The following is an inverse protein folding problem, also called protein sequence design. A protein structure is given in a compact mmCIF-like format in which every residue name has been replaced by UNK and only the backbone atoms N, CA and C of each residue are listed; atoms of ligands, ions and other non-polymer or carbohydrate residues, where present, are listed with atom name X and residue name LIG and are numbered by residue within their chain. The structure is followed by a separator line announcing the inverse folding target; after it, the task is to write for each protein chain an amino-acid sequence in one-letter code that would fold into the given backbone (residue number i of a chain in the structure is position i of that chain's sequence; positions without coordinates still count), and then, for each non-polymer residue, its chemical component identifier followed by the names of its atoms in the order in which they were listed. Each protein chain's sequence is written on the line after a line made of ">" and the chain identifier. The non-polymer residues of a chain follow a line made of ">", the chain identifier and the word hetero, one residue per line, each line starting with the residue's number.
data_IF_956472465367
#
_entry.id   IF_956472465367
#
_cell.length_a   1.000
_cell.length_b   1.000
_cell.length_c   1.000
_cell.angle_alpha   90.00
_cell.angle_beta   90.00
_cell.angle_gamma   90.00
#
_symmetry.space_group_name_H-M   'P 1'
#
loop_
_entity.id
_entity.type
_entity.pdbx_description
1 polymer ?
#
# COMPACT_ATOMS: atom_id res chain seq x y z
N UNK A 1 -4.01 24.41 9.44
CA UNK A 1 -4.96 25.13 8.39
C UNK A 1 -6.01 24.04 7.41
N UNK A 2 -7.19 24.70 7.50
CA UNK A 2 -8.10 24.37 7.08
C UNK A 2 -7.88 23.48 5.57
N UNK A 3 -8.82 22.18 5.42
CA UNK A 3 -9.10 21.89 4.09
C UNK A 3 -10.11 20.63 3.88
N UNK A 4 -11.10 20.86 3.03
CA UNK A 4 -12.14 20.44 3.10
C UNK A 4 -11.59 18.95 2.50
N UNK A 5 -11.99 17.66 2.82
CA UNK A 5 -11.25 16.01 2.46
C UNK A 5 -12.43 15.65 1.89
N UNK A 6 -12.25 14.70 0.40
CA UNK A 6 -13.47 14.32 0.14
C UNK A 6 -12.53 13.40 -0.88
N UNK A 7 -13.30 12.29 -1.71
CA UNK A 7 -13.07 11.56 -2.94
C UNK A 7 -12.54 12.67 -4.21
N UNK A 8 -13.24 13.50 -4.08
CA UNK A 8 -13.47 14.89 -5.22
C UNK A 8 -12.32 15.72 -5.09
N UNK A 9 -11.15 15.34 -4.21
CA UNK A 9 -9.88 16.03 -4.30
C UNK A 9 -8.82 14.96 -5.41
N UNK A 10 -8.23 15.77 -6.32
CA UNK A 10 -7.39 15.57 -7.26
C UNK A 10 -5.98 15.51 -6.65
N UNK A 11 -5.36 16.58 -6.68
CA UNK A 11 -4.42 16.98 -5.97
C UNK A 11 -3.95 18.12 -5.22
N UNK A 12 -2.88 18.21 -4.49
CA UNK A 12 -2.75 19.35 -3.10
C UNK A 12 -1.41 20.18 -3.30
N UNK A 13 -1.42 21.04 -2.50
CA UNK A 13 0.20 22.35 -2.82
C UNK A 13 0.07 23.10 -1.56
N UNK A 14 1.27 23.39 -1.70
CA UNK A 14 1.90 24.24 -0.31
C UNK A 14 0.29 25.33 -0.37
N UNK A 15 -0.57 25.36 1.21
CA UNK A 15 -1.35 26.28 1.31
C UNK A 15 -1.36 26.87 3.06
N UNK A 16 0.24 26.51 3.52
CA UNK A 16 -0.37 27.54 5.44
C UNK A 16 1.27 28.01 4.88
N UNK A 17 1.78 28.91 5.61
CA UNK A 17 2.93 29.83 5.86
C UNK A 17 3.42 30.10 4.65
N UNK A 18 2.47 31.01 3.76
CA UNK A 18 2.85 31.50 2.28
C UNK A 18 3.45 32.48 2.26
N UNK A 19 4.54 32.96 1.98
CA UNK A 19 5.06 34.16 1.43
C UNK A 19 4.48 34.97 0.09
N UNK A 20 3.94 36.40 0.27
CA UNK A 20 3.15 36.56 -1.45
C UNK A 20 3.04 37.87 -1.87
N UNK A 21 2.35 38.75 -2.65
CA UNK A 21 2.47 40.15 -2.47
C UNK A 21 1.66 40.89 -1.51
N UNK A 22 2.07 41.70 -1.25
CA UNK A 22 0.86 42.80 -0.45
C UNK A 22 0.03 43.43 -1.04
N UNK A 23 -1.31 43.56 -0.31
CA UNK A 23 -2.05 44.37 -1.09
C UNK A 23 -1.60 45.70 -1.52
N UNK A 24 -1.75 46.40 -2.69
CA UNK A 24 -1.76 47.71 -2.78
C UNK A 24 -0.05 47.86 -3.03
N UNK A 25 0.75 46.99 -3.44
CA UNK A 25 2.01 47.03 -3.96
C UNK A 25 3.24 46.83 -2.69
N UNK A 26 2.72 46.79 -1.18
CA UNK A 26 3.92 47.07 -0.53
C UNK A 26 4.53 46.21 0.05
N UNK A 27 5.29 45.58 -1.00
CA UNK A 27 5.87 44.43 -0.92
C UNK A 27 5.63 43.21 -0.48
N UNK A 28 6.46 42.25 0.57
CA UNK A 28 5.53 40.94 0.47
C UNK A 28 5.01 40.82 2.15
N UNK A 29 3.89 40.12 2.14
CA UNK A 29 3.47 39.45 3.90
C UNK A 29 3.58 37.98 3.43
N UNK A 30 3.80 37.46 4.97
CA UNK A 30 3.70 36.04 5.57
C UNK A 30 2.48 36.00 5.58
N UNK A 31 1.81 34.86 5.31
CA UNK A 31 0.41 34.49 5.66
C UNK A 31 0.04 33.37 6.19
N UNK A 32 0.19 33.11 7.58
CA UNK A 32 0.70 32.23 8.39
C UNK A 32 -0.45 30.96 8.46
N UNK A 33 -1.79 31.69 8.54
CA UNK A 33 -3.20 31.11 8.19
C UNK A 33 -3.00 30.24 6.96
N UNK A 34 -2.81 30.69 5.91
CA UNK A 34 -3.01 30.36 4.88
C UNK A 34 -4.08 29.52 3.89
N UNK A 35 -4.70 29.16 2.77
CA UNK A 35 -5.40 28.54 2.63
C UNK A 35 -5.37 27.58 1.56
N UNK A 36 -6.81 27.26 0.97
CA UNK A 36 -6.52 25.90 -0.31
C UNK A 36 -6.52 27.10 -1.24
N UNK A 37 -6.92 28.27 -1.44
CA UNK A 37 -6.53 29.30 -2.34
C UNK A 37 -5.19 29.69 -2.69
N UNK A 38 -4.41 29.32 -2.18
CA UNK A 38 -2.79 29.52 -2.43
C UNK A 38 -2.35 27.86 -2.82
N UNK A 39 -2.62 27.05 -2.59
CA UNK A 39 -2.75 25.75 -3.35
C UNK A 39 -2.98 25.33 -4.73
N UNK A 40 -4.72 26.09 -5.26
CA UNK A 40 -4.79 26.08 -5.86
C UNK A 40 -4.38 27.54 -7.28
N UNK A 41 -3.33 28.39 -6.34
CA UNK A 41 -2.38 29.44 -7.37
C UNK A 41 -1.34 28.41 -7.49
N UNK A 42 -0.62 27.87 -6.80
CA UNK A 42 0.30 27.34 -6.76
C UNK A 42 0.44 26.20 -8.31
N UNK A 43 -0.93 24.95 -7.91
CA UNK A 43 -1.69 24.70 -9.10
C UNK A 43 -1.50 25.16 -10.48
N UNK A 44 -1.99 26.96 -10.73
CA UNK A 44 -2.17 27.14 -11.22
C UNK A 44 -0.84 27.41 -12.35
N UNK A 45 0.29 27.88 -11.65
CA UNK A 45 1.29 28.45 -11.95
C UNK A 45 1.91 27.07 -12.04
N UNK A 46 1.71 26.03 -12.34
CA UNK A 46 2.47 24.75 -12.46
C UNK A 46 1.88 24.56 -13.35
N UNK A 47 0.35 24.67 -13.96
CA UNK A 47 -0.31 24.78 -15.21
C UNK A 47 0.47 25.10 -16.22
N UNK A 48 0.53 26.55 -15.44
CA UNK A 48 0.92 27.75 -16.72
C UNK A 48 2.24 27.43 -17.77
N UNK A 49 3.15 26.93 -16.57
CA UNK A 49 4.64 26.40 -16.98
C UNK A 49 4.60 24.92 -18.00
N UNK A 50 3.64 24.21 -17.61
CA UNK A 50 3.54 22.94 -18.30
C UNK A 50 3.37 23.37 -19.59
N UNK A 51 1.64 24.16 -19.67
CA UNK A 51 1.27 24.54 -21.34
C UNK A 51 2.40 25.89 -21.76
N UNK A 52 3.36 26.42 -21.39
CA UNK A 52 4.25 27.49 -21.92
C UNK A 52 4.98 26.08 -22.64
N UNK A 53 5.84 24.74 -21.94
CA UNK A 53 6.54 23.88 -22.28
C UNK A 53 6.00 23.14 -23.31
N UNK A 54 4.47 22.82 -23.75
CA UNK A 54 3.77 21.51 -23.96
C UNK A 54 2.42 22.08 -24.53
N UNK A 55 2.39 23.16 -25.48
CA UNK A 55 1.08 23.74 -26.03
C UNK A 55 -0.11 23.24 -26.66
N UNK A 56 0.32 21.81 -26.96
CA UNK A 56 -0.25 20.97 -27.84
C UNK A 56 -0.83 19.86 -26.96
N UNK A 57 -0.56 20.43 -25.03
CA UNK A 57 -1.55 19.26 -24.55
C UNK A 57 -3.08 20.04 -24.51
N UNK A 58 -4.09 19.24 -24.23
CA UNK A 58 -5.23 19.24 -23.85
C UNK A 58 -5.67 19.41 -22.37
N UNK A 59 -6.54 20.16 -21.49
CA UNK A 59 -6.60 20.71 -20.60
C UNK A 59 -6.82 18.95 -19.47
N UNK A 60 -7.23 18.01 -20.51
CA UNK A 60 -7.36 16.63 -19.96
C UNK A 60 -5.72 15.74 -19.61
N UNK A 61 -5.49 16.19 -20.92
CA UNK A 61 -3.75 15.77 -20.74
C UNK A 61 -3.16 16.82 -19.80
N UNK A 62 -3.28 17.54 -19.60
CA UNK A 62 -2.66 19.03 -18.19
C UNK A 62 -3.14 17.86 -16.88
N UNK A 63 -4.09 17.87 -16.85
CA UNK A 63 -4.83 17.34 -15.10
C UNK A 63 -4.06 15.95 -15.16
N UNK A 64 -4.29 15.18 -15.87
CA UNK A 64 -3.42 13.89 -16.13
C UNK A 64 -2.10 13.68 -15.84
N UNK A 65 -1.14 14.77 -16.77
CA UNK A 65 0.07 14.58 -16.13
C UNK A 65 0.59 15.38 -14.77
N UNK A 66 -0.30 15.90 -14.61
CA UNK A 66 -0.28 16.63 -13.01
C UNK A 66 -0.68 15.78 -11.84
N UNK A 67 -1.59 14.67 -11.61
CA UNK A 67 -2.12 13.71 -10.92
C UNK A 67 -0.79 12.55 -11.01
N UNK A 68 -0.42 12.29 -12.28
CA UNK A 68 0.00 10.93 -12.47
C UNK A 68 1.64 11.33 -12.38
N UNK A 69 2.00 12.88 -11.76
CA UNK A 69 3.73 12.89 -11.66
C UNK A 69 3.55 13.51 -10.66
N UNK A 70 2.34 13.44 -9.48
CA UNK A 70 1.90 14.02 -8.32
C UNK A 70 3.76 13.40 -6.84
N UNK A 71 3.81 13.60 -6.03
CA UNK A 71 4.38 13.32 -4.76
C UNK A 71 2.99 12.48 -4.21
N UNK A 72 3.08 11.25 -4.35
CA UNK A 72 1.93 10.03 -3.93
C UNK A 72 2.00 9.80 -2.33
N UNK A 73 0.73 9.96 -1.95
CA UNK A 73 0.68 9.26 -0.56
C UNK A 73 0.77 7.58 -0.50
N UNK A 74 1.32 7.02 0.34
CA UNK A 74 1.43 5.89 0.28
C UNK A 74 0.76 4.58 -0.62
N UNK A 75 -1.20 5.29 -0.14
CA UNK A 75 -1.64 4.42 -0.78
C UNK A 75 -1.86 4.47 -2.34
N UNK A 76 -1.45 5.74 -2.55
CA UNK A 76 -1.62 6.16 -4.00
C UNK A 76 -2.40 7.41 -4.31
N UNK A 77 -3.77 7.45 -3.44
CA UNK A 77 -4.71 8.29 -3.38
C UNK A 77 -5.06 8.42 -1.91
N UNK A 78 -5.78 9.21 -1.15
CA UNK A 78 -6.44 9.88 -0.29
C UNK A 78 -7.40 10.66 -0.34
N UNK A 79 -7.95 11.09 0.54
CA UNK A 79 -9.33 12.11 0.35
C UNK A 79 -8.81 13.29 1.15
N UNK A 80 -7.53 13.53 1.53
CA UNK A 80 -6.64 14.98 2.00
C UNK A 80 -5.92 15.26 0.88
N UNK A 81 -5.48 14.52 -0.12
CA UNK A 81 -3.93 14.96 -1.06
C UNK A 81 -4.73 14.52 -2.28
N UNK A 82 -5.67 13.83 -2.42
CA UNK A 82 -5.75 13.49 -3.84
C UNK A 82 -4.66 12.03 -4.43
N UNK A 83 -4.18 12.70 -5.11
CA UNK A 83 -3.23 11.83 -6.15
C UNK A 83 -1.83 12.40 -5.81
N UNK A 84 -1.68 13.47 -4.75
CA UNK A 84 -0.42 13.74 -3.79
C UNK A 84 -0.30 15.18 -3.97
N UNK A 85 1.04 15.43 -3.73
CA UNK A 85 1.38 17.26 -3.35
C UNK A 85 1.89 17.27 -5.04
N UNK A 86 1.32 18.70 -5.84
CA UNK A 86 2.22 18.58 -7.12
C UNK A 86 3.32 19.16 -7.04
N UNK A 87 4.10 18.22 -8.07
CA UNK A 87 5.45 18.47 -8.59
C UNK A 87 5.64 18.65 -10.25
N UNK A 88 6.01 20.21 -10.46
CA UNK A 88 6.16 20.90 -11.64
C UNK A 88 7.22 20.45 -12.49
N UNK A 89 8.16 19.76 -11.38
CA UNK A 89 9.99 18.89 -12.45
C UNK A 89 9.62 17.72 -13.28
N UNK A 90 8.77 17.23 -12.22
CA UNK A 90 8.93 15.74 -12.58
C UNK A 90 7.26 15.88 -13.20
N UNK A 91 6.08 16.86 -13.65
CA UNK A 91 5.07 16.92 -14.76
C UNK A 91 6.21 17.32 -16.03
N UNK A 92 6.74 17.76 -15.90
CA UNK A 92 7.95 18.82 -16.94
C UNK A 92 8.66 17.37 -17.67
N UNK A 93 9.47 16.75 -16.91
CA UNK A 93 10.89 16.11 -17.28
C UNK A 93 10.20 14.40 -17.52
N UNK A 94 8.91 14.13 -16.90
CA UNK A 94 8.37 12.58 -17.10
C UNK A 94 7.84 12.72 -18.83
N UNK A 95 8.32 11.30 -19.33
CA UNK A 95 8.00 11.17 -20.17
C UNK A 95 6.16 9.90 -20.40
N UNK A 96 5.51 10.59 -20.19
CA UNK A 96 4.22 10.16 -19.87
C UNK A 96 3.66 9.69 -21.86
N UNK A 97 3.58 8.11 -21.53
CA UNK A 97 2.69 7.70 -23.10
C UNK A 97 2.66 6.63 -23.04
N UNK A 98 1.96 5.91 -23.64
CA UNK A 98 2.35 4.74 -23.93
C UNK A 98 3.06 4.72 -25.06
N UNK A 99 4.18 3.96 -24.97
CA UNK A 99 5.52 4.20 -25.75
C UNK A 99 4.69 2.59 -27.08
N UNK A 100 4.45 2.85 -27.82
CA UNK A 100 3.73 2.23 -28.98
C UNK A 100 4.41 1.63 -29.53
N UNK A 101 5.70 1.68 -29.73
CA UNK A 101 7.16 0.43 -29.59
C UNK A 101 7.89 -0.12 -28.80
N UNK A 102 7.32 -0.78 -27.74
CA UNK A 102 8.12 -1.22 -26.71
C UNK A 102 9.39 -2.45 -27.26
N UNK A 103 10.83 -1.53 -27.14
CA UNK A 103 11.69 -3.03 -27.38
C UNK A 103 11.12 -4.38 -26.91
N UNK A 104 10.62 -5.35 -27.56
CA UNK A 104 11.03 -6.69 -27.41
C UNK A 104 11.75 -7.05 -25.91
N UNK A 105 11.29 -7.16 -25.18
CA UNK A 105 12.06 -7.12 -23.80
C UNK A 105 11.46 -5.76 -22.89
N UNK A 106 10.24 -5.51 -23.02
CA UNK A 106 9.68 -4.77 -22.07
C UNK A 106 9.68 -5.61 -20.61
N UNK A 107 9.86 -4.92 -19.56
CA UNK A 107 10.41 -5.39 -18.01
C UNK A 107 9.60 -6.29 -17.74
N UNK A 108 10.35 -7.79 -17.58
CA UNK A 108 9.25 -8.69 -16.86
C UNK A 108 8.42 -8.03 -15.73
N UNK A 109 7.41 -8.62 -15.66
CA UNK A 109 6.22 -8.59 -14.86
C UNK A 109 6.59 -8.07 -13.41
N UNK A 110 6.41 -7.54 -13.14
CA UNK A 110 6.25 -7.47 -11.66
C UNK A 110 6.74 -8.91 -10.18
N UNK A 111 7.47 -8.94 -9.71
CA UNK A 111 7.59 -9.96 -9.19
C UNK A 111 6.51 -10.00 -8.09
N UNK A 112 5.40 -10.89 -8.13
CA UNK A 112 4.11 -11.16 -7.03
C UNK A 112 4.75 -10.67 -5.72
N UNK A 113 4.38 -9.54 -5.21
CA UNK A 113 4.50 -8.84 -3.94
C UNK A 113 4.35 -10.27 -3.08
N UNK A 114 5.38 -10.42 -2.48
CA UNK A 114 5.65 -11.62 -1.34
C UNK A 114 4.42 -10.98 -0.44
N UNK A 115 4.02 -12.16 0.13
CA UNK A 115 3.40 -11.46 1.92
C UNK A 115 4.34 -12.19 2.45
N UNK A 116 4.71 -10.81 3.93
CA UNK A 116 5.70 -11.31 4.61
C UNK A 116 5.27 -12.26 5.37
N UNK A 117 3.97 -12.42 5.78
CA UNK A 117 3.20 -13.07 6.77
C UNK A 117 2.56 -14.96 6.21
N UNK A 118 2.92 -14.90 4.97
CA UNK A 118 2.24 -16.27 4.26
C UNK A 118 3.21 -17.53 4.84
N UNK A 119 3.83 -17.75 5.29
CA UNK A 119 4.80 -18.88 6.01
C UNK A 119 4.52 -18.45 7.28
N UNK A 120 4.24 -17.52 8.50
CA UNK A 120 3.78 -17.54 9.42
C UNK A 120 2.55 -17.80 9.70
N UNK A 121 1.20 -17.87 8.89
CA UNK A 121 0.08 -17.97 8.52
C UNK A 121 0.28 -20.10 8.60
N UNK A 122 0.87 -20.59 7.25
CA UNK A 122 1.27 -21.33 7.46
C UNK A 122 1.19 -22.24 8.52
N UNK A 123 2.46 -21.94 9.45
CA UNK A 123 2.71 -22.57 10.49
C UNK A 123 1.92 -22.45 11.55
N UNK A 124 1.39 -21.35 11.81
CA UNK A 124 0.25 -20.99 12.77
C UNK A 124 -1.14 -22.13 12.67
N UNK A 125 -1.61 -22.49 11.58
CA UNK A 125 -2.79 -23.35 10.88
C UNK A 125 -1.87 -25.05 10.83
N UNK A 126 -0.84 -25.20 10.90
CA UNK A 126 -0.19 -26.60 11.11
C UNK A 126 0.12 -27.07 12.83
N UNK A 127 0.86 -25.51 13.44
CA UNK A 127 0.75 -26.08 14.75
C UNK A 127 -0.46 -26.37 15.37
N UNK A 128 -2.05 -25.44 15.16
CA UNK A 128 -3.46 -25.63 15.46
C UNK A 128 -3.98 -26.91 15.34
N UNK A 129 -3.77 -27.61 14.00
CA UNK A 129 -4.00 -28.88 13.42
C UNK A 129 -3.27 -29.82 14.49
N UNK A 130 -2.13 -29.75 15.03
CA UNK A 130 -1.50 -31.10 15.35
C UNK A 130 -1.91 -30.62 16.80
N UNK A 131 -1.84 -29.99 17.83
CA UNK A 131 -2.52 -29.83 18.99
C UNK A 131 -4.11 -30.53 18.93
N UNK A 132 -4.26 -29.89 18.02
CA UNK A 132 -5.84 -30.64 18.07
C UNK A 132 -6.12 -32.19 18.05
N UNK A 133 -5.41 -32.63 17.18
CA UNK A 133 -5.09 -34.15 16.65
C UNK A 133 -4.32 -34.47 18.49
N UNK A 134 -2.93 -34.18 18.83
CA UNK A 134 -2.83 -34.50 19.73
C UNK A 134 -3.79 -34.31 21.31
N UNK A 135 -4.71 -33.90 21.42
CA UNK A 135 -5.58 -33.23 22.49
C UNK A 135 -6.71 -34.43 22.53
N UNK A 136 -6.95 -34.70 20.73
CA UNK A 136 -8.10 -35.44 20.34
C UNK A 136 -7.77 -36.91 21.02
N UNK A 137 -6.61 -37.33 20.60
CA UNK A 137 -5.69 -38.95 20.82
C UNK A 137 -5.87 -38.90 22.47
N UNK A 138 -5.22 -37.80 22.96
CA UNK A 138 -5.57 -38.00 24.30
C UNK A 138 -6.53 -38.40 25.25
N UNK A 139 -8.15 -37.81 24.43
CA UNK A 139 -8.67 -37.79 25.25
C UNK A 139 -9.69 -39.37 25.08
N UNK A 140 -9.55 -40.25 23.63
CA UNK A 140 -9.69 -41.15 23.29
C UNK A 140 -8.91 -42.32 24.31
N UNK A 141 -7.23 -42.35 24.24
CA UNK A 141 -6.64 -43.04 25.33
C UNK A 141 -7.13 -43.17 26.29
N UNK A 142 -7.74 -42.06 27.31
CA UNK A 142 -8.07 -42.25 28.85
C UNK A 142 -9.41 -43.45 28.52
N UNK A 143 -10.16 -43.24 27.93
CA UNK A 143 -11.31 -44.29 27.65
C UNK A 143 -11.21 -45.76 27.31
N UNK A 144 -10.13 -45.80 26.30
CA UNK A 144 -10.09 -47.04 25.55
C UNK A 144 -8.50 -47.88 27.09
N UNK A 145 -7.64 -46.81 27.94
CA UNK A 145 -7.03 -47.73 28.71
C UNK A 145 -7.89 -48.23 29.92
N UNK A 146 -8.85 -47.39 30.07
CA UNK A 146 -9.86 -47.78 31.23
C UNK A 146 -10.43 -49.19 30.91
N UNK A 147 -11.12 -49.39 29.61
CA UNK A 147 -11.58 -50.52 29.55
C UNK A 147 -11.01 -51.34 29.06
N UNK A 148 -9.56 -51.55 28.73
CA UNK A 148 -8.78 -52.58 28.78
C UNK A 148 -8.61 -52.72 30.11
N UNK A 149 -7.84 -51.79 30.86
CA UNK A 149 -7.14 -52.03 32.47
C UNK A 149 -8.55 -52.89 32.73
N UNK A 150 -10.01 -52.93 32.76
CA UNK A 150 -11.06 -53.74 33.42
C UNK A 150 -11.56 -54.85 32.40
N UNK A 151 -10.88 -55.03 31.43
CA UNK A 151 -10.36 -56.02 31.00
C UNK A 151 -9.16 -57.42 31.09
N UNK A 152 -9.07 -57.00 31.95
CA UNK A 152 -7.68 -58.23 32.16
C UNK A 152 -6.35 -58.16 31.41
N UNK A 153 -5.88 -57.28 30.30
CA UNK A 153 -4.85 -57.10 29.33
C UNK A 153 -3.67 -57.68 30.10
N UNK A 154 -3.23 -59.11 29.53
CA UNK A 154 -1.96 -59.19 29.89
C UNK A 154 -1.20 -59.34 28.48
N UNK A 155 -0.11 -58.12 28.29
CA UNK A 155 0.69 -58.21 27.84
C UNK A 155 0.93 -59.67 27.35
N UNK A 156 1.54 -60.09 26.13
CA UNK A 156 1.57 -61.30 25.68
C UNK A 156 4.03 -61.21 25.85
N UNK A 157 4.04 -62.23 26.49
CA UNK A 157 5.31 -62.37 26.30
C UNK A 157 5.78 -62.80 25.29
N UNK A 158 6.68 -62.27 24.67
CA UNK A 158 7.48 -62.72 23.69
C UNK A 158 8.44 -64.12 23.86
N UNK A 159 8.18 -65.12 23.17
CA UNK A 159 9.10 -66.51 23.96
C UNK A 159 10.35 -66.28 23.01
N UNK A 160 11.30 -66.16 24.10
CA UNK A 160 12.56 -66.20 23.87
C UNK A 160 12.83 -67.08 23.35
N UNK A 161 13.71 -67.52 22.13
CA UNK A 161 14.55 -68.14 21.38
C UNK A 161 15.21 -69.24 22.44
N UNK A 162 15.11 -70.24 22.58
CA UNK A 162 15.53 -71.89 23.19
C UNK A 162 16.75 -71.82 22.11
N UNK A 163 18.02 -72.19 22.24
CA UNK A 163 18.96 -72.60 21.99
C UNK A 163 19.49 -74.12 22.57
N UNK A 164 19.01 -74.93 21.04
CA UNK A 164 19.76 -76.14 21.50
C UNK A 164 20.02 -76.81 19.83
#
# INVERSE_FOLDING_TARGET
>A
GSSVSGNYVDIAAPGLDIVGPAPGGQGYLAEPEGGTSFAAAYISGAVALLRSARPDLTPQQVAYRLTRTADNPPDGHNPQLGYGVVNPYRALTSLLGTRTDPPAGAMPAPDPVDDPLARQRTIAFWAAGVSALLAGALLLARPVLALGRRRGWRPGRRAGTADA
#
